data_IF_354988691012
#
_entry.id   IF_354988691012
#
_cell.length_a   1.000
_cell.length_b   1.000
_cell.length_c   1.000
_cell.angle_alpha   90.00
_cell.angle_beta   90.00
_cell.angle_gamma   90.00
#
_symmetry.space_group_name_H-M   'P 1'
#
loop_
_entity.id
_entity.type
_entity.pdbx_description
1 polymer ?
#
# COMPACT_ATOMS: atom_id res chain seq x y z
N UNK A 1 -9.79 7.96 -1.72
CA UNK A 1 -10.23 6.52 -1.13
C UNK A 1 -9.49 6.72 0.24
N UNK A 2 -10.26 7.24 1.31
CA UNK A 2 -10.34 7.39 2.62
C UNK A 2 -11.32 7.36 3.02
N UNK A 3 -11.78 6.73 3.91
CA UNK A 3 -13.12 6.16 4.64
C UNK A 3 -13.39 7.54 5.90
N UNK A 4 -13.62 8.62 5.78
CA UNK A 4 -13.98 9.64 6.87
C UNK A 4 -15.33 8.64 8.06
N UNK A 5 -14.73 9.40 9.06
CA UNK A 5 -15.41 8.76 10.63
C UNK A 5 -16.82 9.24 10.35
N UNK A 6 -17.51 8.68 10.88
CA UNK A 6 -19.25 8.75 11.06
C UNK A 6 -19.66 8.26 10.15
N UNK A 7 -18.89 7.47 9.03
CA UNK A 7 -19.22 6.66 7.96
C UNK A 7 -19.91 5.45 7.86
N UNK A 8 -18.88 4.85 8.50
CA UNK A 8 -19.38 3.05 8.73
C UNK A 8 -19.90 3.08 9.86
N UNK A 9 -20.62 1.95 10.20
CA UNK A 9 -21.34 1.18 11.67
C UNK A 9 -20.42 1.04 12.16
N UNK A 10 -20.53 1.39 13.91
CA UNK A 10 -19.30 1.39 14.89
C UNK A 10 -18.63 -0.36 15.08
N UNK A 11 -19.46 -1.08 14.41
CA UNK A 11 -19.46 -2.66 14.88
C UNK A 11 -18.67 -3.03 13.39
N UNK A 12 -18.85 -2.42 12.37
CA UNK A 12 -17.68 -3.06 11.30
C UNK A 12 -16.37 -1.84 11.54
N UNK A 13 -16.66 -1.02 11.78
CA UNK A 13 -15.08 0.21 11.92
C UNK A 13 -14.62 -0.57 13.03
N UNK A 14 -15.15 -1.33 14.09
CA UNK A 14 -14.49 -2.49 14.97
C UNK A 14 -13.58 -3.56 15.00
N UNK A 15 -14.33 -4.27 13.85
CA UNK A 15 -13.58 -5.64 12.88
C UNK A 15 -12.58 -4.83 12.04
N UNK A 16 -12.59 -3.94 11.82
CA UNK A 16 -11.64 -3.13 11.09
C UNK A 16 -10.69 -2.92 11.29
N UNK A 17 -10.73 -2.57 12.71
CA UNK A 17 -9.42 -2.55 13.21
C UNK A 17 -9.20 -3.43 14.21
N UNK A 18 -9.83 -4.56 14.44
CA UNK A 18 -9.52 -5.79 14.87
C UNK A 18 -8.10 -6.84 13.88
N UNK A 19 -9.13 -6.48 12.93
CA UNK A 19 -8.11 -7.13 11.68
C UNK A 19 -6.92 -6.97 11.41
N UNK A 20 -7.24 -5.11 10.80
CA UNK A 20 -5.43 -4.67 11.08
C UNK A 20 -4.69 -4.82 12.36
N UNK A 21 -5.26 -4.72 13.56
CA UNK A 21 -4.19 -4.80 14.62
C UNK A 21 -3.81 -6.47 14.74
N UNK A 22 -4.02 -7.32 14.38
CA UNK A 22 -3.40 -8.97 14.01
C UNK A 22 -2.85 -8.52 13.13
N UNK A 23 -2.88 -8.16 12.02
CA UNK A 23 -1.78 -7.99 10.81
C UNK A 23 -0.49 -7.28 11.18
N UNK A 24 -0.85 -5.98 11.28
CA UNK A 24 0.16 -5.04 11.88
C UNK A 24 1.16 -5.45 12.46
N UNK A 25 0.55 -6.27 13.94
CA UNK A 25 1.43 -6.89 15.33
C UNK A 25 1.69 -7.74 14.48
N UNK A 26 1.60 -8.61 13.48
CA UNK A 26 2.67 -9.60 12.91
C UNK A 26 3.74 -9.14 12.25
N UNK A 27 3.16 -7.56 11.66
CA UNK A 27 4.16 -7.05 10.44
C UNK A 27 5.24 -6.48 10.92
N UNK A 28 5.08 -6.04 12.39
CA UNK A 28 5.40 -5.06 13.19
C UNK A 28 6.47 -6.17 13.58
N UNK A 29 6.59 -7.13 14.05
CA UNK A 29 7.30 -8.49 14.81
C UNK A 29 8.22 -8.99 13.34
N UNK A 30 7.57 -9.01 12.74
CA UNK A 30 8.55 -9.59 11.39
C UNK A 30 9.84 -8.64 10.78
N UNK A 31 8.87 -7.26 10.82
CA UNK A 31 9.81 -6.27 10.14
C UNK A 31 11.01 -6.14 11.49
N UNK A 32 11.07 -6.11 12.69
CA UNK A 32 12.25 -5.62 13.35
C UNK A 32 13.34 -7.09 13.94
N UNK A 33 12.81 -7.89 12.87
CA UNK A 33 13.61 -9.23 12.52
C UNK A 33 14.42 -8.96 10.89
N UNK A 34 14.13 -8.17 10.66
CA UNK A 34 14.44 -8.19 8.60
C UNK A 34 14.86 -6.86 8.53
N UNK A 35 14.42 -5.82 9.24
CA UNK A 35 15.52 -4.04 8.98
C UNK A 35 16.36 -4.16 9.53
N UNK A 36 17.62 -3.68 8.66
CA UNK A 36 18.89 -2.70 9.24
C UNK A 36 18.88 -1.83 9.18
N UNK A 37 19.82 -0.93 9.95
CA UNK A 37 20.01 0.65 9.69
C UNK A 37 20.27 0.84 8.48
N UNK A 38 20.89 0.44 7.66
CA UNK A 38 21.36 1.14 6.11
C UNK A 38 19.80 0.47 5.55
N UNK A 39 18.99 0.05 5.19
CA UNK A 39 17.37 -0.19 4.99
C UNK A 39 16.58 1.23 5.20
N UNK A 40 16.78 2.20 6.60
CA UNK A 40 16.12 3.20 6.81
C UNK A 40 16.18 3.68 5.95
N UNK A 41 17.33 4.85 5.64
CA UNK A 41 16.67 5.63 4.70
C UNK A 41 16.25 5.54 3.35
N UNK A 42 15.96 4.42 2.54
CA UNK A 42 15.32 3.76 1.57
C UNK A 42 13.80 4.08 2.01
N UNK A 43 13.64 2.89 2.97
CA UNK A 43 11.87 2.99 3.67
C UNK A 43 11.40 4.65 4.31
N UNK A 44 12.43 5.43 4.59
CA UNK A 44 11.73 6.64 4.91
C UNK A 44 11.61 7.57 3.81
N UNK A 45 12.55 7.68 2.53
CA UNK A 45 12.35 8.35 1.43
C UNK A 45 11.41 8.11 0.41
N UNK A 46 11.11 6.25 0.16
CA UNK A 46 9.83 5.66 -0.33
C UNK A 46 8.52 6.33 0.52
N UNK A 47 8.71 5.85 1.86
CA UNK A 47 7.51 5.94 2.69
C UNK A 47 6.91 8.04 2.31
N UNK A 48 8.34 8.88 1.92
CA UNK A 48 7.81 10.52 1.80
C UNK A 48 7.00 10.66 0.37
N UNK A 49 7.69 9.97 -0.42
CA UNK A 49 7.45 10.06 -1.21
C UNK A 49 5.66 9.54 -1.78
N UNK A 50 5.96 8.43 -1.42
CA UNK A 50 4.41 8.13 -0.98
C UNK A 50 3.50 8.53 -0.77
N UNK A 51 3.27 9.32 0.75
CA UNK A 51 2.95 10.18 1.34
C UNK A 51 2.37 10.92 0.12
N UNK A 52 3.42 12.20 -0.49
CA UNK A 52 2.94 13.09 -1.12
C UNK A 52 2.37 12.61 -2.49
N UNK A 53 2.82 11.36 -2.96
CA UNK A 53 1.92 10.98 -3.83
C UNK A 53 0.37 11.02 -3.68
N UNK A 54 -0.01 10.67 -2.79
CA UNK A 54 -1.00 9.97 -2.35
C UNK A 54 -2.09 11.12 -1.89
N UNK A 55 -1.28 12.62 -1.39
CA UNK A 55 -2.23 14.04 -1.22
C UNK A 55 -2.70 14.08 -2.33
N UNK A 56 -2.26 14.05 -3.92
CA UNK A 56 -2.76 14.55 -4.98
C UNK A 56 -3.55 13.23 -4.96
N UNK A 57 -4.94 13.89 -4.71
CA UNK A 57 -6.21 12.99 -4.52
C UNK A 57 -7.14 13.97 -5.48
N UNK A 58 -8.39 13.42 -6.40
CA UNK A 58 -9.34 13.84 -7.10
C UNK A 58 -10.39 13.54 -6.71
N UNK A 59 -11.61 14.25 -7.00
CA UNK A 59 -12.75 13.87 -5.78
C UNK A 59 -13.61 12.94 -7.40
N UNK A 60 -14.28 11.71 -6.64
CA UNK A 60 -15.02 10.87 -7.33
C UNK A 60 -16.39 11.32 -6.54
N UNK A 61 -17.35 10.93 -7.64
CA UNK A 61 -18.76 11.17 -7.73
C UNK A 61 -18.98 10.20 -6.32
N UNK A 62 -20.02 10.80 -5.23
CA UNK A 62 -20.65 9.76 -4.18
C UNK A 62 -19.32 10.44 -2.51
N UNK A 63 -18.79 11.19 -2.89
CA UNK A 63 -18.11 11.91 -1.29
C UNK A 63 -16.97 11.41 -1.16
N UNK A 64 -16.01 10.42 -2.16
CA UNK A 64 -15.08 9.62 -2.36
C UNK A 64 -14.20 10.57 -3.34
N UNK A 65 -12.84 10.01 -2.73
CA UNK A 65 -11.67 11.04 -3.41
C UNK A 65 -10.89 9.28 -4.36
N UNK A 66 -10.40 9.64 -5.82
CA UNK A 66 -9.67 8.61 -6.31
C UNK A 66 -8.12 9.24 -5.91
N UNK A 67 -6.57 8.25 -5.67
CA UNK A 67 -5.82 9.27 -5.70
C UNK A 67 -4.40 7.52 -5.66
N UNK A 68 -3.65 8.04 -6.20
CA UNK A 68 -2.44 7.36 -5.98
C UNK A 68 -2.58 6.12 -3.92
N UNK A 69 -2.53 5.30 -4.79
CA UNK A 69 -2.06 3.93 -2.98
C UNK A 69 -0.56 3.64 -2.68
N UNK A 70 0.30 3.53 -3.90
CA UNK A 70 1.42 3.67 -3.94
C UNK A 70 1.60 2.20 -3.09
N UNK A 71 1.15 1.21 -2.84
CA UNK A 71 0.99 -0.02 -2.04
C UNK A 71 2.23 -0.91 -2.63
N UNK A 72 1.80 -1.65 -4.17
CA UNK A 72 2.58 -2.26 -4.96
C UNK A 72 3.49 -2.07 -5.10
N UNK A 73 4.31 -0.38 -5.47
CA UNK A 73 5.34 0.06 -5.51
C UNK A 73 6.28 -0.31 -4.12
N UNK A 74 5.50 -0.26 -3.42
CA UNK A 74 6.35 0.22 -2.19
C UNK A 74 7.00 -1.15 -1.69
N UNK A 75 6.02 -2.52 -1.51
CA UNK A 75 5.90 -3.74 -1.40
C UNK A 75 6.99 -4.35 -2.43
N UNK A 76 6.94 -4.03 -3.99
CA UNK A 76 8.00 -4.53 -4.69
C UNK A 76 9.75 -3.87 -4.36
N UNK A 77 9.72 -2.79 -3.87
CA UNK A 77 10.48 -2.19 -3.34
C UNK A 77 11.80 -2.78 -2.18
N UNK A 78 10.48 -2.92 -0.87
CA UNK A 78 11.02 -3.26 0.08
C UNK A 78 10.37 -4.69 1.22
N UNK A 79 9.67 -5.20 -0.01
CA UNK A 79 8.87 -6.37 0.54
C UNK A 79 7.45 -5.76 1.37
N UNK A 80 6.76 -7.01 1.01
CA UNK A 80 5.31 -7.00 1.81
C UNK A 80 4.88 -6.44 3.29
N UNK A 81 5.82 -7.14 3.92
CA UNK A 81 5.88 -7.12 5.29
C UNK A 81 6.44 -5.79 5.80
N UNK A 82 7.63 -5.01 5.45
CA UNK A 82 7.87 -3.74 5.70
C UNK A 82 7.17 -2.68 4.82
N UNK A 83 6.27 -2.60 3.95
CA UNK A 83 5.29 -2.22 3.47
C UNK A 83 4.01 -1.85 4.45
N UNK A 84 3.72 -2.96 4.60
CA UNK A 84 2.32 -2.91 5.63
C UNK A 84 2.81 -1.91 6.30
N UNK A 85 3.85 -2.22 7.42
CA UNK A 85 3.90 -0.55 8.12
C UNK A 85 4.14 0.23 8.08
N UNK A 86 5.03 0.55 7.05
CA UNK A 86 5.12 1.54 5.77
C UNK A 86 4.18 2.46 5.64
N UNK A 87 2.93 1.98 4.96
CA UNK A 87 1.74 2.23 4.77
C UNK A 87 1.00 2.37 5.94
N UNK A 88 1.12 1.65 6.99
CA UNK A 88 0.50 2.33 7.99
C UNK A 88 0.61 3.74 9.07
N UNK A 89 2.13 3.55 8.78
CA UNK A 89 2.82 5.11 9.22
C UNK A 89 2.19 6.36 8.31
N UNK A 90 2.15 6.04 7.15
CA UNK A 90 1.86 7.59 6.15
C UNK A 90 0.45 7.40 6.11
N UNK A 91 -0.94 6.26 6.24
CA UNK A 91 -2.00 7.05 6.62
C UNK A 91 -2.31 7.27 8.26
N UNK A 92 -1.41 6.75 9.41
CA UNK A 92 -1.47 7.52 10.07
C UNK A 92 -1.39 9.18 11.01
N UNK A 93 -0.34 9.57 9.52
CA UNK A 93 0.11 10.67 8.76
C UNK A 93 -0.76 11.41 8.32
N UNK A 94 -1.48 10.62 7.68
CA UNK A 94 -2.60 11.52 7.11
C UNK A 94 -4.20 11.66 8.31
N UNK A 95 -4.46 10.83 8.30
CA UNK A 95 -5.55 11.09 9.79
C UNK A 95 -5.22 11.77 10.48
N UNK A 96 -4.55 11.95 10.99
CA UNK A 96 -3.73 12.60 12.50
C UNK A 96 -3.03 13.88 12.32
N UNK A 97 -2.56 14.33 10.63
CA UNK A 97 -1.97 15.90 10.87
C UNK A 97 -2.77 16.39 9.70
N UNK A 98 -3.36 15.53 8.47
CA UNK A 98 -4.01 16.16 7.45
C UNK A 98 -5.80 15.80 7.21
N UNK A 99 -6.01 15.12 8.57
CA UNK A 99 -7.91 14.83 8.15
C UNK A 99 -8.01 14.02 6.91
N UNK A 100 -6.93 13.20 7.00
CA UNK A 100 -6.94 12.58 5.16
C UNK A 100 -7.62 11.34 6.02
N UNK A 101 -8.68 10.97 6.07
CA UNK A 101 -9.14 9.19 6.98
C UNK A 101 -9.75 9.91 7.69
N UNK A 102 -10.87 8.79 8.52
CA UNK A 102 -10.95 9.16 9.72
C UNK A 102 -10.34 8.20 11.12
N UNK A 103 -10.42 8.47 12.07
CA UNK A 103 -9.39 7.91 13.05
C UNK A 103 -10.37 6.42 13.09
N UNK A 104 -11.89 6.31 13.66
CA UNK A 104 -12.88 5.40 13.84
C UNK A 104 -12.86 4.46 12.69
N UNK A 105 -12.85 4.98 11.31
CA UNK A 105 -12.51 3.96 10.31
C UNK A 105 -11.34 3.91 10.04
N UNK A 106 -9.93 4.35 10.74
CA UNK A 106 -9.08 3.78 10.68
C UNK A 106 -8.14 2.39 10.06
N UNK A 107 -9.33 1.01 11.24
CA UNK A 107 -8.69 0.38 10.54
C UNK A 107 -8.67 -0.31 9.51
N UNK A 108 -10.63 -0.06 8.65
CA UNK A 108 -10.73 -0.42 7.39
C UNK A 108 -10.18 0.14 6.10
N UNK A 109 -9.40 1.61 6.32
CA UNK A 109 -8.56 2.03 5.52
C UNK A 109 -7.01 1.54 5.50
N UNK A 110 -6.65 1.07 6.54
CA UNK A 110 -5.52 0.41 6.97
C UNK A 110 -5.49 -1.17 6.41
N UNK A 111 -6.40 -1.71 6.13
CA UNK A 111 -7.31 -3.24 5.86
C UNK A 111 -6.48 -2.64 4.24
N UNK A 112 -7.86 -1.82 3.53
CA UNK A 112 -7.33 -1.67 2.19
C UNK A 112 -6.26 -1.49 1.69
N UNK A 113 -5.38 0.00 2.08
CA UNK A 113 -4.37 0.27 1.70
C UNK A 113 -3.31 -0.12 2.32
N UNK A 114 -3.43 -0.28 3.29
CA UNK A 114 -1.51 -0.62 4.15
C UNK A 114 -1.35 -2.24 4.25
N UNK A 115 -2.32 -3.57 3.92
CA UNK A 115 -2.23 -4.59 3.63
C UNK A 115 -2.88 -5.06 1.99
N UNK A 116 -3.72 -4.94 1.74
CA UNK A 116 -4.59 -5.63 0.74
C UNK A 116 -3.83 -4.97 -0.58
N UNK A 117 -3.66 -3.40 -0.73
CA UNK A 117 -2.70 -3.16 -1.67
C UNK A 117 -1.45 -4.01 -1.68
N UNK A 118 -0.96 -3.51 -0.58
CA UNK A 118 0.81 -4.46 -0.84
C UNK A 118 0.88 -5.07 -1.44
N UNK A 119 0.05 -6.10 -0.17
CA UNK A 119 0.23 -7.64 -0.49
C UNK A 119 -0.67 -8.27 -2.17
N UNK A 120 -1.67 -7.93 -2.58
CA UNK A 120 -2.05 -8.05 -3.55
C UNK A 120 -0.88 -7.49 -4.98
N UNK A 121 -0.49 -6.35 -5.09
CA UNK A 121 0.37 -5.98 -5.84
C UNK A 121 1.61 -6.82 -5.69
N UNK A 122 1.94 -7.05 -4.83
CA UNK A 122 3.43 -7.66 -4.86
C UNK A 122 3.24 -9.30 -5.05
N UNK A 123 1.65 -9.72 -4.97
CA UNK A 123 1.80 -11.16 -5.12
C UNK A 123 1.77 -11.51 -7.23
N UNK A 124 0.85 -10.25 -7.44
CA UNK A 124 0.46 -9.82 -8.93
C UNK A 124 2.08 -10.47 -9.29
N UNK A 125 2.74 -9.40 -9.38
CA UNK A 125 4.08 -8.74 -9.76
C UNK A 125 5.19 -10.45 -9.73
N UNK A 126 5.11 -11.43 -8.12
CA UNK A 126 6.02 -12.11 -8.15
C UNK A 126 5.55 -12.92 -8.93
N UNK A 127 4.14 -13.63 -9.06
CA UNK A 127 3.29 -14.78 -10.10
C UNK A 127 3.90 -14.60 -11.51
N UNK A 128 3.44 -13.11 -11.88
CA UNK A 128 3.78 -12.89 -13.08
C UNK A 128 4.80 -12.49 -13.91
N UNK A 129 6.35 -12.22 -12.93
CA UNK A 129 7.28 -11.41 -13.28
C UNK A 129 8.41 -12.94 -14.11
N UNK A 130 8.54 -13.84 -13.40
CA UNK A 130 8.91 -15.45 -14.13
C UNK A 130 8.23 -15.66 -15.02
N UNK A 131 7.48 -15.67 -15.39
CA UNK A 131 6.24 -16.08 -16.82
C UNK A 131 6.75 -15.64 -17.80
N UNK A 132 7.36 -13.90 -17.51
CA UNK A 132 7.00 -12.84 -18.69
C UNK A 132 8.86 -12.13 -18.98
N UNK A 133 8.83 -12.14 -17.78
CA UNK A 133 10.52 -11.75 -17.73
C UNK A 133 11.67 -12.46 -18.44
N UNK A 134 11.37 -12.76 -20.05
CA UNK A 134 12.53 -13.63 -20.65
C UNK A 134 13.64 -12.93 -21.44
N UNK A 135 15.06 -12.91 -20.74
CA UNK A 135 15.96 -12.32 -21.30
C UNK A 135 16.26 -11.32 -20.83
N UNK A 136 17.12 -10.31 -21.01
CA UNK A 136 17.89 -9.12 -20.42
C UNK A 136 17.00 -7.74 -21.18
N UNK A 137 17.32 -6.76 -20.51
CA UNK A 137 16.65 -5.51 -20.26
C UNK A 137 17.01 -5.06 -21.48
N UNK A 138 16.49 -4.60 -22.80
CA UNK A 138 17.39 -3.57 -23.74
C UNK A 138 18.08 -2.46 -23.46
N UNK A 139 19.14 -2.68 -24.17
CA UNK A 139 20.48 -1.25 -23.84
C UNK A 139 19.39 -0.38 -23.61
N UNK A 140 19.93 0.43 -22.86
CA UNK A 140 19.38 1.79 -22.03
C UNK A 140 17.99 1.73 -21.42
N UNK A 141 17.67 0.24 -21.04
CA UNK A 141 16.07 0.55 -20.44
C UNK A 141 16.35 -0.44 -18.64
N UNK A 142 15.85 0.07 -17.84
CA UNK A 142 15.56 -0.37 -16.41
C UNK A 142 14.98 -2.01 -16.45
N UNK A 143 14.00 -1.83 -17.09
CA UNK A 143 13.22 -3.27 -17.16
C UNK A 143 12.62 -3.61 -18.63
N UNK A 144 13.15 -5.28 -18.18
CA UNK A 144 12.37 -5.85 -19.69
C UNK A 144 11.01 -5.56 -20.06
N UNK A 145 10.24 -5.55 -21.40
CA UNK A 145 9.18 -5.30 -21.16
C UNK A 145 8.29 -6.76 -20.71
N UNK A 146 8.39 -7.77 -20.32
CA UNK A 146 8.20 -8.52 -19.19
C UNK A 146 7.70 -8.13 -17.77
N UNK A 147 8.90 -7.73 -17.48
CA UNK A 147 8.69 -6.53 -16.05
C UNK A 147 7.95 -5.46 -15.91
N UNK A 148 8.39 -5.07 -17.06
CA UNK A 148 7.41 -3.38 -17.24
C UNK A 148 5.84 -3.65 -16.99
N UNK A 149 5.20 -5.12 -17.56
CA UNK A 149 3.42 -5.50 -17.88
C UNK A 149 3.74 -5.99 -16.18
N UNK A 150 4.45 -6.40 -15.63
CA UNK A 150 4.21 -7.55 -14.52
C UNK A 150 4.01 -6.62 -13.53
N UNK A 151 4.83 -5.22 -13.35
CA UNK A 151 4.63 -4.19 -12.39
C UNK A 151 3.60 -3.23 -12.81
N UNK A 152 3.00 -3.19 -13.97
CA UNK A 152 1.91 -2.79 -14.65
C UNK A 152 0.83 -3.06 -13.98
N UNK A 153 0.66 -4.57 -14.08
CA UNK A 153 -0.31 -5.89 -13.44
C UNK A 153 -0.44 -5.80 -12.35
N UNK A 154 0.52 -5.47 -11.17
CA UNK A 154 0.70 -5.76 -10.05
C UNK A 154 0.18 -4.38 -9.49
N UNK A 155 0.59 -2.86 -9.85
CA UNK A 155 0.07 -1.57 -9.81
C UNK A 155 -1.57 -1.55 -9.92
N UNK A 156 -2.01 -1.94 -10.72
CA UNK A 156 -3.39 -2.44 -11.26
C UNK A 156 -4.27 -3.05 -10.11
N UNK A 157 -4.01 -4.21 -9.81
CA UNK A 157 -4.44 -5.56 -9.19
C UNK A 157 -4.98 -4.75 -7.87
N UNK A 158 -3.07 -3.80 -7.46
CA UNK A 158 -3.28 -3.46 -5.98
C UNK A 158 -4.47 -2.55 -5.39
N UNK A 159 -4.76 -1.36 -6.45
CA UNK A 159 -5.52 -0.44 -6.54
C UNK A 159 -6.91 -1.11 -6.76
N UNK A 160 -6.91 -1.99 -8.06
CA UNK A 160 -8.61 -2.49 -8.14
C UNK A 160 -8.88 -3.38 -7.01
N UNK A 161 -7.83 -4.80 -6.27
CA UNK A 161 -8.71 -4.94 -5.19
C UNK A 161 -9.08 -4.42 -3.87
N UNK A 162 -7.95 -3.36 -3.93
CA UNK A 162 -8.11 -2.67 -2.69
C UNK A 162 -9.37 -1.82 -2.41
N UNK A 163 -9.77 -1.82 -3.73
CA UNK A 163 -11.18 -0.70 -3.81
C UNK A 163 -12.24 -1.13 -3.98
N UNK A 164 -12.30 -2.75 -4.34
CA UNK A 164 -13.40 -3.21 -3.71
C UNK A 164 -13.30 -3.89 -2.73
N UNK A 165 -12.62 -3.83 -1.45
CA UNK A 165 -12.67 -4.68 -0.24
C UNK A 165 -13.60 -3.49 0.79
#
# INVERSE_FOLDING_TARGET
>A
MHIPDGLMDPLIAGLGWLEFAVVAAIAIYMSGRRVKDKDLPRIAVLSAGIFVAQMLNFPIGGGTTGHLIGGALFAIMVGPVIAIVGMTVILLIQALMFGDGGLTAFGLNAVNMAIIAPLMGWGVYTMLKPLLSKGEAPSGKVFTAGEAFAIGAGAWASVFIASAA
#
